data_IF_686181091672
#
_entry.id   IF_686181091672
#
_cell.length_a   1.000
_cell.length_b   1.000
_cell.length_c   1.000
_cell.angle_alpha   90.00
_cell.angle_beta   90.00
_cell.angle_gamma   90.00
#
_symmetry.space_group_name_H-M   'P 1'
#
loop_
_entity.id
_entity.type
_entity.pdbx_description
1 polymer ?
#
# COMPACT_ATOMS: atom_id res chain seq x y z
N UNK A 1 -12.00 -5.14 7.17
CA UNK A 1 -11.73 -4.38 6.22
C UNK A 1 -13.19 -4.03 5.36
N UNK A 2 -13.33 -3.26 4.85
CA UNK A 2 -14.29 -2.72 4.07
C UNK A 2 -14.16 -3.01 2.77
N UNK A 3 -14.13 -3.80 2.12
CA UNK A 3 -14.26 -4.17 0.88
C UNK A 3 -14.53 -3.26 -0.11
N UNK A 4 -13.47 -2.90 -1.10
CA UNK A 4 -13.28 -1.95 -2.13
C UNK A 4 -14.01 -3.11 -3.11
N UNK A 5 -15.11 -2.75 -3.45
CA UNK A 5 -15.83 -3.31 -4.42
C UNK A 5 -15.58 -2.12 -5.62
N UNK A 6 -15.82 -2.69 -7.29
CA UNK A 6 -16.57 -1.94 -8.03
C UNK A 6 -17.46 -0.93 -8.12
N UNK A 7 -17.28 0.07 -8.48
CA UNK A 7 -18.64 0.97 -9.02
C UNK A 7 -19.83 0.57 -10.02
N UNK A 8 -20.57 0.59 -9.66
CA UNK A 8 -21.63 0.32 -10.87
C UNK A 8 -22.48 1.97 -11.75
N UNK A 9 -21.80 2.61 -10.86
CA UNK A 9 -22.13 3.70 -11.61
C UNK A 9 -20.64 4.54 -12.04
N UNK A 10 -21.35 5.09 -13.58
CA UNK A 10 -19.64 6.07 -14.12
C UNK A 10 -19.65 7.16 -13.51
N UNK A 11 -18.43 7.07 -12.76
CA UNK A 11 -17.59 8.50 -12.08
C UNK A 11 -17.86 9.44 -13.09
N UNK A 12 -18.11 10.88 -12.94
CA UNK A 12 -17.73 11.86 -13.95
C UNK A 12 -15.80 12.67 -13.79
N UNK A 13 -15.62 12.98 -14.85
CA UNK A 13 -14.30 13.27 -15.19
C UNK A 13 -13.33 13.59 -14.07
N UNK A 14 -14.16 14.91 -13.56
CA UNK A 14 -13.27 15.40 -12.45
C UNK A 14 -13.70 14.56 -11.05
N UNK A 15 -14.58 13.53 -10.79
CA UNK A 15 -13.84 12.59 -10.25
C UNK A 15 -12.87 11.70 -10.09
N UNK A 16 -12.58 11.39 -11.44
CA UNK A 16 -11.72 10.48 -11.53
C UNK A 16 -10.48 11.13 -11.62
N UNK A 17 -10.03 12.78 -11.83
CA UNK A 17 -9.28 13.49 -11.54
C UNK A 17 -8.40 13.78 -10.07
N UNK A 18 -9.25 14.09 -9.42
CA UNK A 18 -9.27 14.04 -8.49
C UNK A 18 -8.53 12.71 -8.08
N UNK A 19 -9.57 11.42 -8.15
CA UNK A 19 -8.85 9.86 -7.45
C UNK A 19 -7.91 10.06 -7.71
N UNK A 20 -7.34 10.39 -9.07
CA UNK A 20 -6.02 9.75 -9.64
C UNK A 20 -4.81 10.65 -8.82
N UNK A 21 -4.79 11.94 -8.54
CA UNK A 21 -4.03 13.24 -8.01
C UNK A 21 -3.81 12.02 -6.70
N UNK A 22 -5.34 11.93 -5.39
CA UNK A 22 -4.85 11.25 -4.59
C UNK A 22 -4.02 10.23 -4.86
N UNK A 23 -4.55 9.21 -5.46
CA UNK A 23 -3.42 7.95 -5.28
C UNK A 23 -2.22 8.18 -6.12
N UNK A 24 -1.62 8.98 -6.80
CA UNK A 24 -0.56 8.92 -7.48
C UNK A 24 0.43 9.79 -6.03
N UNK A 25 -0.39 10.70 -5.31
CA UNK A 25 0.55 11.29 -4.47
C UNK A 25 0.68 9.96 -3.05
N UNK A 26 -0.15 9.03 -3.04
CA UNK A 26 0.12 8.10 -1.59
C UNK A 26 1.32 6.64 -2.15
N UNK A 27 0.94 6.65 -3.84
CA UNK A 27 1.98 6.09 -4.65
C UNK A 27 3.26 6.55 -4.48
N UNK A 28 3.89 7.95 -4.45
CA UNK A 28 4.54 8.26 -3.98
C UNK A 28 5.18 8.30 -2.95
N UNK A 29 4.71 8.35 -2.27
CA UNK A 29 5.06 8.13 -0.37
C UNK A 29 5.41 6.51 -0.36
N UNK A 30 4.35 5.43 -0.76
CA UNK A 30 4.89 4.43 -0.44
C UNK A 30 5.80 3.47 -1.24
N UNK A 31 6.27 4.51 -2.51
CA UNK A 31 7.53 3.94 -2.88
C UNK A 31 9.33 4.70 -2.44
N UNK A 32 8.73 5.81 -1.77
CA UNK A 32 9.96 6.36 -1.42
C UNK A 32 10.15 6.40 0.28
N UNK A 33 9.32 6.80 0.89
CA UNK A 33 9.48 6.59 2.51
C UNK A 33 8.21 5.54 2.97
N UNK A 34 7.15 5.22 2.73
CA UNK A 34 6.38 4.49 3.57
C UNK A 34 6.17 3.37 2.67
N UNK A 35 6.75 2.15 2.62
CA UNK A 35 6.34 0.88 1.96
C UNK A 35 5.35 0.12 2.99
N UNK A 36 5.36 0.22 4.02
CA UNK A 36 3.76 -0.04 5.12
C UNK A 36 2.89 0.57 4.21
N UNK A 37 2.23 0.88 3.35
CA UNK A 37 0.84 1.27 2.87
C UNK A 37 1.14 0.69 1.35
N UNK A 38 2.39 0.33 0.85
CA UNK A 38 2.14 0.06 -0.39
C UNK A 38 0.92 -1.52 -1.16
N UNK A 39 0.38 -2.21 0.07
CA UNK A 39 -0.94 -3.04 -0.30
C UNK A 39 -1.96 -1.76 -0.80
N UNK A 40 -2.01 -1.07 0.45
CA UNK A 40 -3.12 -0.39 0.44
C UNK A 40 -2.95 0.63 -1.22
N UNK A 41 -2.48 1.34 -1.44
CA UNK A 41 -2.27 1.75 -2.35
C UNK A 41 -2.77 0.96 -3.92
N UNK A 42 -1.46 -0.08 -3.86
CA UNK A 42 -2.10 -1.33 -4.78
C UNK A 42 -3.59 -2.13 -4.81
N UNK A 43 -4.26 -1.99 -3.85
CA UNK A 43 -5.83 -1.96 -4.20
C UNK A 43 -6.86 -0.70 -4.54
N UNK A 44 -5.89 0.72 -4.20
CA UNK A 44 -6.40 1.83 -4.64
C UNK A 44 -6.69 2.08 -6.07
N UNK A 45 -5.20 2.00 -6.55
CA UNK A 45 -4.65 2.01 -8.04
C UNK A 45 -5.96 0.98 -9.13
N UNK A 46 -6.79 0.29 -8.43
CA UNK A 46 -7.39 -0.64 -9.63
C UNK A 46 -8.69 -0.27 -10.04
N UNK A 47 -9.18 1.33 -8.92
CA UNK A 47 -10.39 1.70 -9.22
C UNK A 47 -9.50 3.39 -10.51
N UNK A 48 -8.71 3.30 -10.47
CA UNK A 48 -8.36 4.75 -11.11
C UNK A 48 -9.30 5.08 -12.26
N UNK A 49 -9.95 4.26 -13.05
CA UNK A 49 -10.78 4.65 -14.11
C UNK A 49 -12.13 4.66 -13.95
N UNK A 50 -12.57 4.08 -12.77
CA UNK A 50 -13.95 4.40 -12.10
C UNK A 50 -14.08 4.39 -10.38
N UNK A 51 -13.91 5.62 -9.61
CA UNK A 51 -13.68 5.65 -8.45
C UNK A 51 -14.97 6.33 -8.34
N UNK A 52 -15.78 5.32 -7.12
CA UNK A 52 -16.90 5.64 -5.96
C UNK A 52 -16.32 6.12 -4.50
N UNK A 53 -17.29 7.17 -4.39
CA UNK A 53 -17.16 7.49 -2.81
C UNK A 53 -16.60 6.84 -1.69
N UNK A 54 -16.95 5.39 -2.15
CA UNK A 54 -16.13 4.59 -0.64
C UNK A 54 -14.81 4.57 -1.52
N UNK A 55 -14.16 4.47 -2.72
CA UNK A 55 -13.02 4.83 -2.71
C UNK A 55 -12.13 5.89 -2.35
N UNK A 56 -12.98 7.13 -2.99
CA UNK A 56 -12.15 8.61 -2.27
C UNK A 56 -12.22 8.47 -0.51
N UNK A 57 -13.11 8.39 0.10
CA UNK A 57 -13.14 7.50 1.18
C UNK A 57 -11.71 6.44 1.86
N UNK A 58 -11.43 5.70 1.37
CA UNK A 58 -10.75 4.83 1.37
C UNK A 58 -9.25 5.50 0.76
N UNK A 59 -8.60 6.13 -0.10
CA UNK A 59 -7.89 7.25 -0.29
C UNK A 59 -7.64 7.99 0.32
N UNK A 60 -8.35 9.03 1.23
CA UNK A 60 -7.97 9.94 1.92
C UNK A 60 -8.33 8.87 3.66
N UNK A 61 -8.78 7.98 4.06
CA UNK A 61 -8.09 7.20 5.25
C UNK A 61 -6.45 7.39 5.28
N UNK A 62 -6.18 6.70 3.84
CA UNK A 62 -4.74 6.46 3.92
C UNK A 62 -3.79 7.71 3.98
N UNK A 63 -4.07 8.70 3.62
CA UNK A 63 -3.56 10.08 3.52
C UNK A 63 -3.73 10.39 5.41
N UNK A 64 -4.88 10.07 5.70
CA UNK A 64 -4.89 10.24 7.29
C UNK A 64 -4.41 9.63 8.05
N UNK A 65 -3.84 8.59 7.59
CA UNK A 65 -2.64 7.77 8.23
C UNK A 65 -1.57 8.17 7.91
N UNK A 66 -1.26 8.49 7.17
CA UNK A 66 0.11 8.83 6.69
C UNK A 66 0.58 10.44 7.15
N UNK A 67 -0.59 11.03 7.54
CA UNK A 67 -0.45 12.44 8.74
C UNK A 67 -0.18 12.42 10.14
N UNK A 68 -0.88 11.12 10.55
CA UNK A 68 -0.99 10.83 11.86
C UNK A 68 0.00 9.95 12.44
N UNK A 69 0.74 9.54 11.78
CA UNK A 69 2.06 8.38 11.68
C UNK A 69 3.47 9.58 10.92
N UNK A 70 2.93 10.95 10.67
CA UNK A 70 4.18 11.06 10.45
C UNK A 70 5.81 11.61 10.89
N UNK A 71 5.14 10.79 12.06
CA UNK A 71 6.63 11.28 12.95
C UNK A 71 7.37 10.05 12.92
N UNK A 72 6.58 8.60 12.51
CA UNK A 72 6.97 7.05 12.49
C UNK A 72 8.18 6.78 11.47
N UNK A 73 8.87 5.87 11.79
CA UNK A 73 9.83 5.02 10.61
C UNK A 73 9.70 4.02 11.02
N UNK A 74 9.72 2.79 9.56
CA UNK A 74 10.13 1.63 9.87
C UNK A 74 11.30 1.25 10.19
N UNK A 75 11.22 0.61 11.29
CA UNK A 75 12.56 0.11 11.80
C UNK A 75 13.24 -1.28 11.41
N UNK A 76 13.93 -1.33 10.61
CA UNK A 76 14.41 -2.53 9.82
C UNK A 76 15.98 -2.71 10.58
N UNK A 77 15.45 -4.28 11.49
CA UNK A 77 16.34 -4.99 11.99
C UNK A 77 15.88 -5.75 13.18
N UNK A 78 16.76 -6.70 13.88
CA UNK A 78 16.64 -7.48 14.81
C UNK A 78 17.23 -6.82 15.88
N UNK A 79 16.31 -6.97 17.56
CA UNK A 79 17.54 -5.88 18.72
C UNK A 79 18.77 -7.11 18.97
N UNK A 80 19.88 -6.60 18.18
CA UNK A 80 21.05 -7.17 18.08
C UNK A 80 21.77 -6.53 19.57
N UNK A 81 20.95 -6.68 20.20
CA UNK A 81 22.05 -6.82 21.96
C UNK A 81 22.43 -8.66 21.87
N UNK A 82 22.35 -9.31 21.41
CA UNK A 82 22.97 -10.26 21.41
C UNK A 82 23.33 -11.46 20.28
N UNK A 83 24.27 -11.00 19.22
CA UNK A 83 25.40 -12.46 18.85
C UNK A 83 26.30 -11.57 18.20
N UNK A 84 27.24 -12.01 17.79
CA UNK A 84 28.35 -12.06 16.68
C UNK A 84 28.18 -12.53 15.65
N UNK A 85 27.12 -12.39 14.99
CA UNK A 85 26.61 -13.04 13.94
C UNK A 85 26.50 -12.23 12.22
N UNK A 86 27.47 -12.73 11.44
CA UNK A 86 28.22 -11.63 10.69
C UNK A 86 27.32 -10.80 9.48
N UNK A 87 27.37 -9.95 9.14
CA UNK A 87 27.10 -8.82 8.43
C UNK A 87 26.09 -9.70 7.57
N UNK A 88 24.63 -10.27 7.52
CA UNK A 88 24.05 -10.36 6.14
C UNK A 88 24.05 -9.08 5.17
N UNK A 89 24.98 -9.63 4.75
CA UNK A 89 24.94 -8.71 3.59
C UNK A 89 23.53 -8.43 2.68
N UNK A 90 22.78 -9.63 2.63
CA UNK A 90 21.70 -9.23 1.62
C UNK A 90 20.46 -10.40 2.52
N UNK A 91 19.42 -9.58 3.02
CA UNK A 91 17.97 -10.44 3.55
C UNK A 91 17.27 -10.30 2.16
N UNK A 92 16.78 -10.92 1.77
CA UNK A 92 15.26 -11.18 1.06
C UNK A 92 14.07 -11.54 1.92
N UNK A 93 13.15 -11.47 2.13
CA UNK A 93 12.25 -11.71 2.52
C UNK A 93 10.69 -11.81 2.11
N UNK A 94 10.26 -12.56 1.54
CA UNK A 94 9.07 -12.69 0.73
C UNK A 94 7.78 -13.59 1.52
N UNK A 95 6.59 -12.73 0.85
CA UNK A 95 5.19 -13.53 1.83
C UNK A 95 4.03 -13.42 0.58
N UNK A 96 3.48 -14.27 0.42
CA UNK A 96 2.41 -14.80 -0.27
C UNK A 96 0.82 -14.84 0.26
N UNK A 97 -0.39 -14.34 -0.64
CA UNK A 97 -1.68 -14.00 0.36
C UNK A 97 -2.23 -14.53 -0.78
N UNK A 98 -2.99 -16.19 -0.42
CA UNK A 98 -3.34 -17.02 -1.43
C UNK A 98 -5.10 -16.48 -1.91
N UNK A 99 -5.46 -16.09 -2.79
CA UNK A 99 -7.12 -15.99 -3.55
C UNK A 99 -7.44 -15.24 -2.32
N UNK A 100 -6.27 -13.80 -1.93
CA UNK A 100 -7.23 -12.54 -0.86
C UNK A 100 -8.31 -11.74 -1.50
N UNK A 101 -7.95 -11.71 -2.88
CA UNK A 101 -9.21 -10.90 -4.09
C UNK A 101 -9.85 -11.39 -3.61
N UNK A 102 -11.52 -11.14 -3.39
CA UNK A 102 -12.55 -11.84 -3.08
C UNK A 102 -13.23 -11.53 -4.80
N UNK A 103 -12.54 -10.33 -5.35
CA UNK A 103 -13.48 -10.91 -7.02
C UNK A 103 -13.42 -11.54 -7.74
N UNK A 104 -11.89 -11.27 -7.74
CA UNK A 104 -11.31 -11.85 -8.91
C UNK A 104 -10.49 -13.50 -8.56
N UNK A 105 -10.41 -13.88 -7.27
CA UNK A 105 -9.45 -14.92 -6.58
C UNK A 105 -8.15 -14.93 -6.93
N UNK A 106 -7.66 -14.00 -7.09
CA UNK A 106 -6.18 -13.35 -7.68
C UNK A 106 -5.68 -13.46 -6.32
N UNK A 107 -3.99 -14.07 -6.13
CA UNK A 107 -3.76 -13.80 -4.91
C UNK A 107 -2.63 -13.03 -4.89
N UNK A 108 -2.30 -12.23 -3.78
CA UNK A 108 -0.91 -11.14 -3.77
C UNK A 108 0.35 -11.68 -2.97
N UNK A 109 1.44 -11.19 -3.87
CA UNK A 109 2.32 -11.43 -3.24
C UNK A 109 3.35 -10.37 -3.04
N UNK A 110 4.40 -10.39 -1.58
CA UNK A 110 5.14 -9.12 -1.52
C UNK A 110 6.39 -9.50 -1.27
N UNK A 111 7.23 -8.69 -1.50
CA UNK A 111 8.92 -8.88 -1.27
C UNK A 111 9.54 -7.51 -0.88
N UNK A 112 11.05 -7.78 0.05
CA UNK A 112 11.46 -6.76 1.10
C UNK A 112 12.91 -7.03 0.67
N UNK A 113 13.65 -6.84 -0.01
CA UNK A 113 14.96 -6.77 -0.28
C UNK A 113 16.18 -6.22 0.27
N UNK A 114 16.72 -6.09 1.55
CA UNK A 114 17.64 -5.66 1.99
C UNK A 114 18.68 -5.86 1.51
N UNK A 115 19.40 -5.20 0.99
CA UNK A 115 21.14 -4.91 0.89
C UNK A 115 21.83 -3.73 1.54
N UNK A 116 23.19 -4.64 2.43
CA UNK A 116 23.98 -3.75 3.08
C UNK A 116 25.60 -4.28 3.09
#
# INVERSE_FOLDING_TARGET
LEELLKSEIQATKKSIEVYQQKVGSILFAAISTRPDIAFAVSRLARHNLNPSDIHHKAADRVIQYLYSTRSYAIRLGRNTQKSNKAVEIFIGSSDASFADNTEDRKSSQGYVLRLY
#
